data_IF_046652082969
#
_entry.id   IF_046652082969
#
_cell.length_a   1.000
_cell.length_b   1.000
_cell.length_c   1.000
_cell.angle_alpha   90.00
_cell.angle_beta   90.00
_cell.angle_gamma   90.00
#
_symmetry.space_group_name_H-M   'P 1'
#
loop_
_entity.id
_entity.type
_entity.pdbx_description
1 polymer ?
#
# COMPACT_ATOMS: atom_id res chain seq x y z
N UNK A 1 18.09 16.00 -13.05
CA UNK A 1 18.74 16.76 -14.48
C UNK A 1 20.07 17.09 -14.39
N UNK A 2 20.78 17.20 -13.37
CA UNK A 2 22.15 17.00 -13.77
C UNK A 2 22.72 15.86 -14.98
N UNK A 3 21.92 14.70 -14.70
CA UNK A 3 22.54 13.18 -15.01
C UNK A 3 22.09 13.00 -16.95
N UNK A 4 21.23 13.97 -17.11
CA UNK A 4 20.21 13.67 -18.10
C UNK A 4 21.06 14.35 -19.43
N UNK A 5 21.33 15.70 -18.85
CA UNK A 5 22.35 16.50 -19.50
C UNK A 5 23.76 16.20 -19.97
N UNK A 6 24.22 15.69 -18.49
CA UNK A 6 25.59 15.16 -18.67
C UNK A 6 25.31 13.69 -19.71
N UNK A 7 24.15 13.04 -19.58
CA UNK A 7 24.40 11.27 -20.62
C UNK A 7 23.95 11.94 -22.14
N UNK A 8 23.52 12.98 -22.43
CA UNK A 8 23.43 13.57 -23.65
C UNK A 8 24.85 13.92 -24.17
N UNK A 9 25.34 14.53 -23.48
CA UNK A 9 26.79 15.10 -23.91
C UNK A 9 27.93 14.02 -23.74
N UNK A 10 27.68 13.11 -23.43
CA UNK A 10 28.98 11.76 -23.38
C UNK A 10 28.21 10.53 -24.70
N UNK A 11 26.86 10.89 -24.48
CA UNK A 11 26.42 9.55 -25.57
C UNK A 11 26.74 10.37 -26.89
N UNK A 12 26.31 11.67 -27.40
CA UNK A 12 26.58 11.97 -28.89
C UNK A 12 28.46 11.91 -28.91
N UNK A 13 29.69 12.00 -27.70
CA UNK A 13 30.26 11.90 -27.92
C UNK A 13 31.17 10.39 -27.99
N UNK A 14 30.40 9.36 -27.61
CA UNK A 14 30.47 8.19 -27.94
C UNK A 14 30.29 7.45 -29.36
N UNK A 15 29.35 8.34 -30.19
CA UNK A 15 28.55 7.98 -31.74
C UNK A 15 27.50 7.23 -31.61
N UNK A 16 26.90 6.52 -29.96
CA UNK A 16 25.68 5.74 -30.03
C UNK A 16 24.71 7.14 -30.09
N UNK A 17 24.46 7.18 -31.71
CA UNK A 17 23.26 8.32 -31.23
C UNK A 17 21.94 7.75 -31.84
N UNK A 18 21.58 6.54 -32.06
CA UNK A 18 20.74 5.60 -32.70
C UNK A 18 19.24 5.12 -31.70
N UNK A 19 19.59 4.98 -31.26
CA UNK A 19 18.44 3.58 -30.35
C UNK A 19 18.50 4.02 -28.88
N UNK A 20 17.11 3.84 -28.46
CA UNK A 20 16.62 4.09 -27.21
C UNK A 20 17.21 3.23 -26.24
N UNK A 21 18.04 1.96 -26.61
CA UNK A 21 18.66 0.65 -25.68
C UNK A 21 19.87 1.24 -26.29
N UNK A 22 20.95 1.82 -25.28
CA UNK A 22 22.91 1.28 -25.02
C UNK A 22 23.27 0.27 -25.12
N UNK A 23 24.31 -0.02 -25.91
CA UNK A 23 24.69 -1.21 -25.64
C UNK A 23 25.45 -1.10 -24.38
N UNK A 24 25.37 -2.45 -23.91
CA UNK A 24 26.37 -2.84 -22.23
C UNK A 24 27.54 -2.36 -22.24
N UNK A 25 27.88 -1.80 -23.45
CA UNK A 25 29.66 -1.23 -23.38
C UNK A 25 29.64 0.29 -23.27
N UNK A 26 28.62 0.78 -23.80
CA UNK A 26 28.33 2.15 -23.64
C UNK A 26 27.66 2.47 -22.28
N UNK A 27 26.35 1.89 -22.12
CA UNK A 27 26.24 1.80 -20.38
C UNK A 27 27.82 1.80 -19.39
N UNK A 28 27.82 0.73 -20.06
CA UNK A 28 28.71 0.53 -18.50
C UNK A 28 30.08 1.73 -18.70
N UNK A 29 30.44 2.44 -19.73
CA UNK A 29 31.45 3.36 -20.03
C UNK A 29 31.07 4.54 -19.02
N UNK A 30 29.30 5.16 -19.65
CA UNK A 30 28.84 6.09 -19.07
C UNK A 30 28.06 6.26 -17.42
N UNK A 31 28.04 4.92 -16.97
CA UNK A 31 27.91 4.48 -15.53
C UNK A 31 29.97 5.03 -14.77
N UNK A 32 30.18 4.18 -15.20
CA UNK A 32 31.71 4.86 -14.65
C UNK A 32 32.16 5.93 -14.09
N UNK A 33 31.58 7.16 -15.82
CA UNK A 33 32.13 8.37 -16.04
C UNK A 33 31.37 9.44 -15.46
N UNK A 34 29.91 8.77 -14.98
CA UNK A 34 29.24 9.55 -13.92
C UNK A 34 28.84 9.04 -12.58
N UNK A 35 29.43 8.29 -12.35
CA UNK A 35 29.53 7.33 -10.99
C UNK A 35 28.34 7.32 -10.83
N UNK A 36 27.19 6.42 -11.80
CA UNK A 36 26.01 5.92 -10.73
C UNK A 36 26.12 4.97 -11.65
N UNK A 37 25.33 3.89 -11.00
CA UNK A 37 24.51 2.59 -11.15
C UNK A 37 24.17 2.58 -12.71
N UNK A 38 24.97 1.61 -13.47
CA UNK A 38 24.33 1.22 -14.73
C UNK A 38 22.98 0.98 -14.75
N UNK A 39 21.98 0.70 -14.12
CA UNK A 39 20.45 0.21 -14.12
C UNK A 39 20.08 2.13 -14.04
N UNK A 40 20.53 2.83 -13.02
CA UNK A 40 19.98 4.26 -13.68
C UNK A 40 20.29 4.61 -14.53
N UNK A 41 21.95 4.32 -15.16
CA UNK A 41 21.89 5.14 -17.20
C UNK A 41 20.89 4.45 -17.86
N UNK A 42 20.37 3.30 -18.04
CA UNK A 42 19.71 2.28 -18.46
C UNK A 42 18.32 3.18 -18.15
N UNK A 43 18.05 3.50 -17.22
CA UNK A 43 16.56 3.92 -16.79
C UNK A 43 16.31 5.32 -17.57
N UNK A 44 17.66 6.33 -17.59
CA UNK A 44 17.29 7.57 -18.03
C UNK A 44 17.79 7.64 -19.63
N UNK A 45 17.99 7.00 -19.84
CA UNK A 45 18.74 6.61 -21.02
C UNK A 45 17.41 6.27 -21.89
N UNK A 46 16.51 5.46 -21.74
CA UNK A 46 15.17 5.29 -21.84
C UNK A 46 14.55 6.82 -21.82
N UNK A 47 14.01 7.39 -20.88
CA UNK A 47 13.37 8.78 -20.77
C UNK A 47 14.17 9.52 -21.58
N UNK A 48 15.77 9.29 -22.16
CA UNK A 48 16.16 10.50 -22.93
C UNK A 48 15.40 10.45 -24.72
N UNK A 49 14.60 9.07 -25.15
CA UNK A 49 14.46 8.78 -26.53
C UNK A 49 13.22 8.67 -26.46
N UNK A 50 12.48 8.26 -25.34
CA UNK A 50 10.99 8.33 -25.43
C UNK A 50 10.40 9.82 -24.85
N UNK A 51 10.57 10.93 -25.88
CA UNK A 51 9.51 11.92 -25.66
C UNK A 51 7.94 11.70 -25.22
N UNK A 52 7.76 12.51 -24.12
CA UNK A 52 5.91 12.24 -23.62
C UNK A 52 5.20 12.14 -24.68
N UNK A 53 4.76 11.24 -25.47
CA UNK A 53 3.89 10.78 -26.43
C UNK A 53 2.47 11.17 -25.27
N UNK A 54 1.68 12.39 -26.44
CA UNK A 54 0.45 12.42 -26.17
C UNK A 54 -0.45 11.25 -25.76
N UNK A 55 -1.04 11.03 -24.57
CA UNK A 55 -2.02 9.38 -24.53
C UNK A 55 -3.37 10.21 -25.49
N UNK A 56 -3.64 11.01 -25.68
CA UNK A 56 -4.78 10.71 -26.95
C UNK A 56 -4.14 11.41 -28.47
N UNK A 57 -2.93 10.90 -28.58
CA UNK A 57 -2.59 10.30 -29.79
C UNK A 57 -3.23 9.47 -30.63
N UNK A 58 -3.59 9.70 -31.99
CA UNK A 58 -4.07 8.40 -32.79
C UNK A 58 -3.30 7.33 -32.31
N UNK A 59 -3.92 5.75 -32.43
CA UNK A 59 -2.95 5.11 -32.16
C UNK A 59 -2.74 4.57 -33.74
N UNK A 60 -3.37 5.17 -34.67
CA UNK A 60 -2.97 4.46 -36.48
C UNK A 60 -3.49 5.69 -36.81
N UNK A 61 -3.37 5.88 -38.12
CA UNK A 61 -3.25 7.46 -39.23
C UNK A 61 -4.57 6.84 -39.56
N UNK A 62 -5.40 5.92 -39.38
CA UNK A 62 -7.20 5.81 -40.12
C UNK A 62 -7.79 5.25 -38.67
N UNK A 63 -7.41 5.28 -37.72
CA UNK A 63 -8.14 4.73 -36.74
C UNK A 63 -8.63 6.28 -35.69
N UNK A 64 -9.66 5.58 -34.60
CA UNK A 64 -10.22 6.36 -33.63
C UNK A 64 -9.87 6.12 -32.31
N UNK A 65 -8.80 5.20 -32.38
CA UNK A 65 -8.44 4.83 -31.14
C UNK A 65 -7.65 5.57 -30.36
N UNK A 66 -7.17 5.82 -29.13
CA UNK A 66 -6.03 6.74 -28.44
C UNK A 66 -5.66 5.98 -27.48
N UNK A 67 -3.92 6.46 -27.42
CA UNK A 67 -3.27 5.71 -26.61
C UNK A 67 -3.73 5.31 -25.34
N UNK A 68 -4.30 5.95 -24.29
CA UNK A 68 -5.12 6.28 -23.13
C UNK A 68 -5.79 4.92 -23.18
N UNK A 69 -6.30 4.65 -24.16
CA UNK A 69 -7.48 3.27 -24.55
C UNK A 69 -7.21 2.25 -23.90
N UNK A 70 -6.01 1.97 -24.30
CA UNK A 70 -5.03 0.38 -23.77
C UNK A 70 -4.40 0.70 -22.90
N UNK A 71 -5.26 1.58 -21.65
CA UNK A 71 -4.20 1.81 -20.22
C UNK A 71 -5.16 1.31 -19.14
N UNK A 72 -4.74 -0.19 -18.69
CA UNK A 72 -5.47 -0.68 -18.00
C UNK A 72 -5.55 -0.09 -16.67
N UNK A 73 -7.24 -0.01 -16.11
CA UNK A 73 -7.03 0.30 -14.55
C UNK A 73 -6.69 -0.54 -13.64
N UNK A 74 -5.43 -0.38 -12.72
CA UNK A 74 -5.37 -1.39 -11.44
C UNK A 74 -6.03 -1.06 -10.61
N UNK A 75 -7.57 -0.49 -10.46
CA UNK A 75 -8.02 -0.15 -9.88
C UNK A 75 -8.78 -1.84 -9.35
N UNK A 76 -9.14 -1.98 -8.30
CA UNK A 76 -10.30 -2.82 -8.37
C UNK A 76 -11.00 -2.87 -8.82
N UNK A 77 -11.94 -4.16 -9.64
CA UNK A 77 -13.19 -4.14 -10.81
C UNK A 77 -14.11 -3.83 -9.85
N UNK A 78 -15.31 -3.73 -9.82
CA UNK A 78 -16.67 -3.45 -9.30
C UNK A 78 -17.35 -4.25 -8.43
N UNK A 79 -16.87 -5.90 -9.23
CA UNK A 79 -17.45 -6.77 -7.89
C UNK A 79 -16.24 -6.67 -7.01
N UNK A 80 -15.21 -6.78 -6.98
CA UNK A 80 -14.02 -6.57 -5.87
C UNK A 80 -14.50 -5.81 -4.73
N UNK A 81 -14.88 -4.73 -5.64
CA UNK A 81 -15.40 -3.15 -4.65
C UNK A 81 -16.55 -3.67 -3.64
N UNK A 82 -17.27 -4.39 -4.22
CA UNK A 82 -19.00 -4.33 -4.07
C UNK A 82 -18.49 -5.26 -2.86
N UNK A 83 -17.49 -6.75 -3.09
CA UNK A 83 -17.68 -8.00 -2.16
C UNK A 83 -16.55 -7.49 -1.03
N UNK A 84 -15.97 -6.74 -1.41
CA UNK A 84 -15.11 -5.91 0.22
C UNK A 84 -15.69 -5.01 0.84
N UNK A 85 -17.01 -4.34 -0.12
CA UNK A 85 -17.93 -3.27 1.00
C UNK A 85 -18.82 -4.33 1.98
N UNK A 86 -19.67 -4.92 1.42
CA UNK A 86 -20.38 -6.39 1.98
C UNK A 86 -19.47 -7.18 2.97
N UNK A 87 -18.22 -7.55 2.74
CA UNK A 87 -17.81 -8.28 3.75
C UNK A 87 -17.38 -7.23 4.95
N UNK A 88 -16.78 -5.62 5.03
CA UNK A 88 -16.79 -4.74 5.89
C UNK A 88 -17.57 -4.83 6.69
N UNK A 89 -18.99 -4.44 6.53
CA UNK A 89 -20.39 -4.22 6.72
C UNK A 89 -20.66 -5.58 7.62
N UNK A 90 -20.55 -7.05 7.36
CA UNK A 90 -20.58 -8.33 8.06
C UNK A 90 -19.67 -8.42 9.19
N UNK A 91 -18.48 -7.93 9.11
CA UNK A 91 -16.99 -7.95 10.04
C UNK A 91 -17.23 -6.82 11.27
N UNK A 92 -17.97 -6.03 10.52
CA UNK A 92 -18.28 -4.81 11.50
C UNK A 92 -19.19 -4.96 12.42
N UNK A 93 -20.39 -5.87 11.93
CA UNK A 93 -21.56 -6.33 12.95
C UNK A 93 -21.18 -7.26 13.84
N UNK A 94 -20.44 -8.21 13.07
CA UNK A 94 -19.63 -9.45 13.95
C UNK A 94 -18.96 -8.72 15.18
N UNK A 95 -17.68 -7.90 15.08
CA UNK A 95 -17.62 -7.32 16.26
C UNK A 95 -18.40 -6.29 17.24
N UNK A 96 -19.38 -5.64 16.47
CA UNK A 96 -19.91 -4.87 17.30
C UNK A 96 -21.16 -5.82 18.10
N UNK A 97 -21.71 -7.53 17.84
CA UNK A 97 -22.24 -8.21 18.58
C UNK A 97 -20.95 -8.77 19.46
N UNK A 98 -19.80 -9.13 19.14
CA UNK A 98 -18.59 -9.47 20.14
C UNK A 98 -18.55 -8.31 21.40
N UNK A 99 -18.80 -7.29 21.05
CA UNK A 99 -18.64 -5.98 22.39
C UNK A 99 -19.18 -6.32 23.22
N UNK A 100 -20.71 -6.95 22.72
CA UNK A 100 -21.77 -7.05 23.88
C UNK A 100 -21.28 -8.02 24.99
N UNK A 101 -20.56 -8.97 24.63
CA UNK A 101 -20.18 -9.61 25.78
C UNK A 101 -18.83 -8.88 26.50
N UNK A 102 -18.57 -7.88 26.84
CA UNK A 102 -17.66 -7.19 27.66
C UNK A 102 -18.88 -6.57 28.39
N UNK A 103 -18.33 -6.02 29.71
CA UNK A 103 -18.42 -5.12 30.60
C UNK A 103 -18.83 -3.68 29.96
N UNK A 104 -19.09 -2.90 30.89
CA UNK A 104 -19.31 -1.50 30.45
C UNK A 104 -17.69 -0.72 30.01
N UNK A 105 -16.99 -1.32 31.20
CA UNK A 105 -15.77 -0.89 31.65
C UNK A 105 -14.48 -1.00 30.47
N UNK A 106 -14.80 -2.53 30.28
CA UNK A 106 -13.95 -3.52 29.06
C UNK A 106 -13.97 -2.51 28.10
N UNK A 107 -15.67 -2.36 27.09
CA UNK A 107 -16.33 -1.92 26.19
C UNK A 107 -15.53 -0.67 26.50
N UNK A 108 -15.71 0.47 26.83
CA UNK A 108 -14.74 1.86 26.94
C UNK A 108 -13.68 1.66 26.86
N UNK A 109 -12.69 0.89 27.01
CA UNK A 109 -11.64 0.68 27.22
C UNK A 109 -10.62 0.03 25.95
N UNK A 110 -11.22 -0.95 25.07
CA UNK A 110 -11.64 -1.01 24.20
C UNK A 110 -11.70 -0.46 23.08
N UNK A 111 -13.24 0.52 23.28
CA UNK A 111 -13.30 1.49 22.11
C UNK A 111 -12.20 2.31 22.17
N UNK A 112 -11.85 3.11 23.18
CA UNK A 112 -10.84 4.39 22.89
C UNK A 112 -9.56 4.34 22.70
N UNK A 113 -9.05 2.50 22.66
CA UNK A 113 -7.64 2.17 22.80
C UNK A 113 -7.65 1.96 21.33
N UNK A 114 -9.00 0.79 20.34
CA UNK A 114 -8.82 0.23 19.55
C UNK A 114 -9.40 0.48 18.30
N UNK A 115 -11.17 1.17 18.68
CA UNK A 115 -11.73 1.78 17.58
C UNK A 115 -12.13 2.93 17.47
N UNK A 116 -11.25 3.96 17.94
CA UNK A 116 -11.12 5.35 17.47
C UNK A 116 -9.46 5.78 17.14
N UNK A 117 -9.69 6.79 16.07
CA UNK A 117 -8.34 6.90 15.18
C UNK A 117 -7.62 7.48 16.33
N UNK A 118 -7.92 8.48 16.88
CA UNK A 118 -6.89 8.81 18.40
C UNK A 118 -7.07 8.29 19.47
N UNK A 119 -6.13 7.06 19.71
CA UNK A 119 -6.31 6.23 20.75
C UNK A 119 -5.87 6.67 21.97
N UNK A 120 -6.54 6.62 23.12
CA UNK A 120 -5.89 7.38 24.29
C UNK A 120 -4.83 6.36 25.02
N UNK A 121 -3.90 6.95 25.61
CA UNK A 121 -2.99 6.15 26.30
C UNK A 121 -3.31 5.73 27.49
N UNK A 122 -2.70 4.56 28.20
CA UNK A 122 -3.25 3.56 29.31
C UNK A 122 -3.14 4.59 30.11
N UNK A 123 -2.15 5.64 30.49
CA UNK A 123 -1.69 6.21 31.46
C UNK A 123 -3.20 7.25 31.67
N UNK A 124 -3.89 8.14 30.94
CA UNK A 124 -4.99 8.56 30.42
C UNK A 124 -6.10 8.13 31.01
N UNK A 125 -6.37 6.70 30.52
CA UNK A 125 -7.76 6.17 30.94
C UNK A 125 -7.45 5.72 32.37
N UNK A 126 -6.19 5.17 32.93
CA UNK A 126 -5.69 5.17 34.07
C UNK A 126 -6.30 6.05 35.29
N UNK A 127 -5.90 7.74 34.69
CA UNK A 127 -6.56 8.68 35.38
C UNK A 127 -7.64 8.78 35.41
N UNK A 128 -8.52 8.65 34.21
CA UNK A 128 -10.20 8.83 34.04
C UNK A 128 -10.90 8.15 34.90
N UNK A 129 -10.13 6.23 35.15
CA UNK A 129 -10.79 5.12 35.51
C UNK A 129 -11.23 4.99 36.82
N UNK A 130 -9.74 6.39 37.62
CA UNK A 130 -9.04 6.25 38.75
C UNK A 130 -8.45 4.97 39.17
N UNK A 131 -7.83 4.35 38.15
CA UNK A 131 -7.06 3.38 38.38
C UNK A 131 -6.08 2.98 37.66
N UNK A 132 -5.01 2.23 38.21
CA UNK A 132 -3.18 2.30 37.74
C UNK A 132 -2.92 1.64 36.42
N UNK A 133 -2.05 2.31 35.46
CA UNK A 133 -2.04 1.84 34.36
C UNK A 133 -1.86 0.59 34.13
N UNK A 134 -1.51 0.00 34.62
CA UNK A 134 -1.33 -1.44 34.98
C UNK A 134 -2.46 -2.49 35.03
N UNK A 135 -3.48 -2.00 35.65
CA UNK A 135 -5.14 -2.37 35.86
C UNK A 135 -5.46 -1.95 34.63
N UNK A 136 -5.18 -1.22 33.77
CA UNK A 136 -5.96 -1.04 32.42
C UNK A 136 -5.50 -1.68 31.69
N UNK A 137 -4.14 -1.84 31.11
CA UNK A 137 -3.87 -3.29 30.48
C UNK A 137 -4.31 -4.45 31.23
N UNK A 138 -4.24 -4.81 32.05
CA UNK A 138 -4.80 -6.19 32.71
C UNK A 138 -6.56 -6.36 31.92
N UNK A 139 -6.85 -5.04 32.63
CA UNK A 139 -8.21 -5.42 31.68
C UNK A 139 -8.35 -5.26 30.06
N UNK A 140 -8.16 -4.56 29.68
CA UNK A 140 -7.90 -4.52 28.03
C UNK A 140 -7.54 -5.52 27.40
N UNK A 141 -6.23 -6.45 28.20
CA UNK A 141 -5.58 -7.85 27.39
C UNK A 141 -7.11 -8.68 27.70
N UNK A 142 -7.45 -8.81 29.67
CA UNK A 142 -9.08 -9.96 29.35
C UNK A 142 -10.13 -9.68 28.41
N UNK A 143 -10.43 -8.23 28.27
CA UNK A 143 -11.58 -8.23 26.87
C UNK A 143 -11.19 -8.55 25.70
N UNK A 144 -9.62 -8.09 25.17
CA UNK A 144 -9.20 -8.87 24.04
C UNK A 144 -9.24 -9.85 24.08
N UNK A 145 -9.31 -10.84 24.85
CA UNK A 145 -9.23 -12.49 24.94
C UNK A 145 -11.01 -13.10 24.82
N UNK A 146 -11.56 -12.25 25.62
CA UNK A 146 -12.96 -12.29 25.56
C UNK A 146 -13.54 -12.31 23.99
N UNK A 147 -13.13 -11.12 23.68
CA UNK A 147 -13.40 -11.07 22.05
C UNK A 147 -12.75 -11.66 20.79
N UNK A 148 -12.02 -12.56 21.35
CA UNK A 148 -11.12 -13.41 20.65
C UNK A 148 -12.21 -14.82 20.80
N UNK A 149 -12.40 -14.83 21.57
CA UNK A 149 -13.17 -15.70 22.18
C UNK A 149 -14.84 -16.06 21.47
N UNK A 150 -15.63 -14.63 21.98
CA UNK A 150 -16.70 -14.98 21.33
C UNK A 150 -16.80 -14.20 19.70
N UNK A 151 -15.90 -13.95 19.01
CA UNK A 151 -15.26 -14.46 17.62
C UNK A 151 -15.55 -15.63 17.34
N UNK A 152 -14.27 -16.31 17.54
CA UNK A 152 -14.60 -17.98 16.91
C UNK A 152 -15.19 -18.81 17.51
N UNK A 153 -16.39 -18.24 18.30
CA UNK A 153 -17.39 -18.77 18.36
C UNK A 153 -18.70 -19.06 18.14
N UNK A 154 -18.37 -17.64 16.88
CA UNK A 154 -19.55 -17.03 15.77
C UNK A 154 -18.92 -17.53 14.51
N UNK A 155 -18.14 -17.30 13.95
CA UNK A 155 -17.09 -17.49 13.11
C UNK A 155 -16.33 -18.81 12.58
N UNK A 156 -16.27 -18.87 13.53
CA UNK A 156 -15.07 -20.25 14.14
C UNK A 156 -13.39 -20.34 14.31
N UNK A 157 -13.31 -20.88 14.31
CA UNK A 157 -11.56 -21.00 14.72
C UNK A 157 -10.52 -20.61 13.42
N UNK A 158 -10.21 -19.26 13.01
CA UNK A 158 -9.13 -19.34 11.74
C UNK A 158 -8.13 -19.94 11.58
N UNK A 159 -7.50 -20.35 12.62
CA UNK A 159 -6.38 -21.10 12.69
C UNK A 159 -6.33 -22.42 12.62
N UNK A 160 -7.71 -23.07 13.26
CA UNK A 160 -8.21 -24.21 12.82
C UNK A 160 -8.61 -24.82 11.70
N UNK A 161 -9.01 -23.43 10.96
CA UNK A 161 -9.55 -23.96 9.20
C UNK A 161 -7.89 -23.66 8.40
N UNK A 162 -6.98 -23.36 9.02
CA UNK A 162 -5.55 -23.43 8.29
C UNK A 162 -5.62 -21.94 7.51
N UNK A 163 -6.30 -20.92 7.60
CA UNK A 163 -7.07 -19.54 7.43
C UNK A 163 -5.51 -18.36 7.44
N UNK A 164 -5.06 -18.68 8.74
CA UNK A 164 -3.65 -17.98 9.45
C UNK A 164 -2.67 -19.09 10.16
N UNK A 165 -1.89 -19.23 9.85
CA UNK A 165 -0.22 -19.21 10.34
C UNK A 165 0.58 -18.81 10.52
#
# INVERSE_FOLDING_TARGET
KALFFNLRRLRARIGDVGDAVMSAEATSKVAKALRVPEHDVQSMAARLYAPDRSLNAPLTDEGDGEWQDLLPDNAAGPEADAMEAHDNIARAELVHEAMNELSDRERLIIRERKLEEDAVTLEALGERLGISKERVRQIEGNALEKLRRALIARVGDPVAAGYVG
#
